data_IF_390595994124
#
_entry.id   IF_390595994124
#
_cell.length_a   1.000
_cell.length_b   1.000
_cell.length_c   1.000
_cell.angle_alpha   90.00
_cell.angle_beta   90.00
_cell.angle_gamma   90.00
#
_symmetry.space_group_name_H-M   'P 1'
#
loop_
_entity.id
_entity.type
_entity.pdbx_description
1 polymer ?
#
# COMPACT_ATOMS: atom_id res chain seq x y z
N UNK A 1 9.52 22.47 11.96
CA UNK A 1 10.47 21.02 11.52
C UNK A 1 11.06 20.81 13.01
N UNK A 2 11.71 19.53 13.17
CA UNK A 2 12.30 18.81 14.63
C UNK A 2 13.74 18.32 14.34
N UNK A 3 13.76 18.24 13.18
CA UNK A 3 15.05 18.09 12.69
C UNK A 3 16.06 18.26 11.38
N UNK A 4 16.82 18.77 11.11
CA UNK A 4 17.42 19.47 10.01
C UNK A 4 18.95 18.97 9.86
N UNK A 5 19.25 18.08 8.65
CA UNK A 5 20.61 18.22 8.34
C UNK A 5 21.29 17.56 7.50
N UNK A 6 22.67 17.49 6.70
CA UNK A 6 22.75 17.61 5.40
C UNK A 6 23.69 15.96 5.59
N UNK A 7 23.06 15.16 4.80
CA UNK A 7 23.85 13.66 4.42
C UNK A 7 24.62 13.62 3.60
N UNK A 8 25.96 13.97 3.68
CA UNK A 8 27.21 14.00 3.06
C UNK A 8 27.09 12.91 1.72
N UNK A 9 26.86 11.35 2.76
CA UNK A 9 26.73 10.41 1.69
C UNK A 9 25.73 9.82 0.41
N UNK A 10 24.96 10.86 0.70
CA UNK A 10 23.57 11.07 -0.02
C UNK A 10 23.49 13.00 -1.52
N UNK A 11 24.17 13.41 -1.02
CA UNK A 11 24.35 14.99 -1.27
C UNK A 11 23.07 15.62 -1.19
N UNK A 12 22.46 15.09 -0.01
CA UNK A 12 21.18 15.69 0.16
C UNK A 12 20.91 16.57 1.54
N UNK A 13 19.57 17.60 1.72
CA UNK A 13 19.27 18.38 2.71
C UNK A 13 18.36 17.13 3.13
N UNK A 14 18.58 16.81 4.43
CA UNK A 14 17.33 16.02 4.65
C UNK A 14 16.89 17.09 6.35
N UNK A 15 15.50 17.02 6.35
CA UNK A 15 14.42 17.45 7.22
C UNK A 15 13.30 16.68 7.67
N UNK A 16 13.07 16.43 9.20
CA UNK A 16 11.78 15.88 9.63
C UNK A 16 10.90 17.22 9.59
N UNK A 17 9.97 16.66 9.88
CA UNK A 17 8.54 17.57 10.27
C UNK A 17 7.35 16.92 11.02
N UNK A 18 6.71 17.52 11.69
CA UNK A 18 5.60 17.27 12.49
C UNK A 18 4.79 17.47 12.38
N UNK A 19 3.31 17.37 12.14
CA UNK A 19 2.46 17.92 11.87
C UNK A 19 1.45 17.97 13.05
N UNK A 20 1.43 19.52 13.60
CA UNK A 20 0.84 19.96 14.98
C UNK A 20 -0.35 19.43 15.39
N UNK A 21 -1.46 19.47 14.57
CA UNK A 21 -2.75 18.47 15.27
C UNK A 21 -2.91 17.00 15.00
N UNK A 22 -1.91 16.38 14.34
CA UNK A 22 -2.42 15.08 14.16
C UNK A 22 -0.92 14.17 14.66
N UNK A 23 0.39 14.67 14.87
CA UNK A 23 1.69 14.20 15.08
C UNK A 23 2.01 13.29 13.95
N UNK A 24 1.25 13.38 12.66
CA UNK A 24 2.07 12.64 12.16
C UNK A 24 3.27 13.26 11.54
N UNK A 25 4.59 12.63 11.42
CA UNK A 25 6.06 12.54 11.22
C UNK A 25 5.88 12.78 9.46
N UNK A 26 6.90 13.55 8.81
CA UNK A 26 6.86 14.48 7.70
C UNK A 26 8.60 14.16 7.37
N UNK A 27 8.88 13.04 6.38
CA UNK A 27 10.45 13.28 5.98
C UNK A 27 10.37 13.58 4.84
N UNK A 28 11.39 14.49 5.06
CA UNK A 28 11.43 15.19 3.38
C UNK A 28 13.21 15.01 3.50
N UNK A 29 13.90 15.21 1.65
CA UNK A 29 15.03 14.91 1.51
C UNK A 29 15.18 15.43 0.05
N UNK A 30 16.19 16.48 -0.24
CA UNK A 30 16.24 17.79 -1.36
C UNK A 30 17.53 17.26 -1.74
N UNK A 31 17.36 16.96 -3.14
CA UNK A 31 18.73 16.68 -3.86
C UNK A 31 18.75 17.37 -5.61
N UNK A 32 19.48 16.92 -6.38
CA UNK A 32 19.71 16.95 -7.54
C UNK A 32 19.03 15.72 -8.37
N UNK A 33 18.56 14.90 -7.44
CA UNK A 33 18.02 13.59 -8.15
C UNK A 33 16.62 14.01 -8.88
N UNK A 34 16.46 13.40 -10.33
CA UNK A 34 15.48 14.20 -11.09
C UNK A 34 13.91 13.00 -10.36
N UNK A 35 14.61 11.55 -10.01
CA UNK A 35 13.14 10.75 -9.81
C UNK A 35 12.50 11.25 -8.33
N UNK A 36 11.58 11.74 -8.58
CA UNK A 36 11.15 12.14 -7.41
C UNK A 36 9.93 11.09 -6.70
N UNK A 37 9.83 10.53 -5.25
CA UNK A 37 9.18 9.74 -4.57
C UNK A 37 8.19 10.29 -3.54
N UNK A 38 7.37 9.89 -3.63
CA UNK A 38 6.18 10.12 -2.77
C UNK A 38 5.95 8.21 -1.50
N UNK A 39 5.91 8.95 -0.91
CA UNK A 39 5.86 7.57 0.04
C UNK A 39 5.04 7.78 1.71
N UNK A 40 4.18 7.21 1.54
CA UNK A 40 2.98 7.05 2.73
C UNK A 40 2.86 5.83 3.49
N UNK A 41 3.30 5.91 4.97
CA UNK A 41 3.09 4.58 5.51
C UNK A 41 2.44 4.71 7.04
N UNK A 42 1.78 3.51 7.42
CA UNK A 42 1.15 3.55 8.70
C UNK A 42 1.36 2.51 9.67
N UNK A 43 1.81 2.38 10.68
CA UNK A 43 1.64 1.28 11.52
C UNK A 43 0.66 0.62 11.75
N UNK A 44 0.49 -0.80 11.39
CA UNK A 44 -0.37 -1.88 10.71
C UNK A 44 0.06 -3.41 11.34
N UNK A 45 0.45 -3.28 12.98
CA UNK A 45 0.65 -4.93 13.18
C UNK A 45 -0.75 -5.43 13.53
N UNK A 46 -0.39 -7.02 12.83
CA UNK A 46 -1.54 -7.79 12.92
C UNK A 46 -1.50 -8.21 14.49
N UNK A 47 -3.39 -7.65 14.67
CA UNK A 47 -3.60 -8.77 16.42
C UNK A 47 -4.04 -10.25 16.13
N UNK A 48 -3.97 -10.83 14.96
CA UNK A 48 -4.33 -12.16 14.39
C UNK A 48 -3.71 -12.72 13.13
N UNK A 49 -3.55 -13.80 12.82
CA UNK A 49 -3.92 -14.05 11.03
C UNK A 49 -4.86 -14.26 10.04
N UNK A 50 -5.66 -13.08 10.02
CA UNK A 50 -7.07 -12.94 9.23
C UNK A 50 -6.20 -12.35 7.73
N UNK A 51 -5.12 -11.44 8.66
CA UNK A 51 -4.93 -10.95 6.76
C UNK A 51 -5.13 -9.61 6.48
N UNK A 52 -6.00 -8.96 7.78
CA UNK A 52 -6.99 -7.82 7.66
C UNK A 52 -5.61 -6.53 7.57
N UNK A 53 -4.66 -6.21 7.68
CA UNK A 53 -3.98 -4.90 7.34
C UNK A 53 -3.62 -5.14 5.55
N UNK A 54 -3.59 -6.66 5.08
CA UNK A 54 -3.38 -6.82 3.62
C UNK A 54 -4.57 -6.21 2.99
N UNK A 55 -5.64 -7.20 3.34
CA UNK A 55 -6.90 -6.72 2.67
C UNK A 55 -7.14 -5.37 2.60
N UNK A 56 -7.22 -4.81 3.34
CA UNK A 56 -7.32 -2.89 3.79
C UNK A 56 -6.51 -2.61 2.70
N UNK A 57 -5.21 -2.66 2.57
CA UNK A 57 -3.94 -2.65 1.40
C UNK A 57 -4.80 -2.78 0.05
N UNK A 58 -4.88 -3.48 -0.20
CA UNK A 58 -6.15 -3.58 -1.58
C UNK A 58 -7.15 -2.57 -1.21
N UNK A 59 -7.99 -2.57 -0.64
CA UNK A 59 -9.42 -2.27 -0.54
C UNK A 59 -9.02 -0.52 -0.53
N UNK A 60 -8.26 0.17 0.31
CA UNK A 60 -8.08 1.44 0.04
C UNK A 60 -7.48 1.81 -1.19
N UNK A 61 -7.06 1.14 -2.10
CA UNK A 61 -6.98 1.79 -3.74
C UNK A 61 -7.96 1.23 -4.69
N UNK A 62 -8.95 0.59 -4.41
CA UNK A 62 -10.11 -0.13 -4.87
C UNK A 62 -11.51 1.27 -5.16
N UNK A 63 -10.71 2.41 -5.30
CA UNK A 63 -11.52 4.17 -5.44
C UNK A 63 -11.60 4.73 -4.29
N UNK A 64 -11.55 5.98 -4.26
CA UNK A 64 -11.68 6.73 -3.46
C UNK A 64 -12.85 8.38 -3.52
N UNK A 65 -12.80 9.24 -2.73
CA UNK A 65 -14.01 10.44 -3.19
C UNK A 65 -13.59 10.86 -4.32
N UNK A 66 -12.29 11.43 -4.76
CA UNK A 66 -11.93 12.01 -5.91
C UNK A 66 -12.21 11.30 -7.09
N UNK A 67 -11.55 9.85 -6.98
CA UNK A 67 -11.34 9.12 -8.02
C UNK A 67 -12.26 7.85 -7.61
N UNK A 68 -13.55 7.63 -8.00
CA UNK A 68 -14.57 7.09 -7.54
C UNK A 68 -14.90 6.30 -8.79
N UNK A 69 -13.52 5.32 -9.28
CA UNK A 69 -13.85 4.69 -10.77
C UNK A 69 -13.08 3.19 -9.89
N UNK A 70 -13.33 2.09 -10.03
CA UNK A 70 -12.87 0.95 -9.72
C UNK A 70 -11.43 0.51 -10.60
N UNK A 71 -10.44 0.42 -9.35
CA UNK A 71 -9.23 -0.19 -9.75
C UNK A 71 -8.34 1.00 -10.20
N UNK A 72 -8.35 2.35 -9.53
CA UNK A 72 -7.60 3.75 -10.24
C UNK A 72 -6.13 3.32 -10.38
N UNK A 73 -5.55 2.31 -9.42
CA UNK A 73 -4.09 1.93 -9.36
C UNK A 73 -4.24 1.12 -10.74
N UNK A 74 -4.83 0.14 -11.49
CA UNK A 74 -4.20 -0.41 -12.61
C UNK A 74 -4.57 0.73 -13.86
N UNK A 75 -5.51 1.68 -13.69
CA UNK A 75 -5.46 3.26 -14.42
C UNK A 75 -4.13 3.59 -14.21
N UNK A 76 -3.30 3.94 -13.26
CA UNK A 76 -2.44 4.44 -12.91
C UNK A 76 -1.13 3.74 -13.27
N UNK A 77 -1.30 2.44 -13.34
CA UNK A 77 0.37 1.65 -13.84
C UNK A 77 0.30 1.27 -15.77
N UNK A 78 -0.90 1.74 -15.99
CA UNK A 78 -1.34 1.80 -17.52
C UNK A 78 -1.06 3.24 -18.18
N UNK A 79 -1.43 4.09 -17.38
CA UNK A 79 -1.49 5.63 -17.99
C UNK A 79 -0.62 6.71 -17.65
N UNK A 80 0.42 5.90 -16.22
CA UNK A 80 1.27 7.35 -16.08
C UNK A 80 2.27 7.23 -16.27
N UNK A 81 3.37 8.31 -16.13
CA UNK A 81 4.92 8.02 -16.71
C UNK A 81 5.88 7.80 -15.28
N UNK A 82 5.19 6.96 -14.33
CA UNK A 82 5.96 6.21 -12.96
C UNK A 82 7.06 5.52 -12.94
N UNK A 83 8.29 5.35 -12.62
CA UNK A 83 9.04 4.93 -12.59
C UNK A 83 9.47 4.18 -11.35
N UNK A 84 7.99 4.43 -10.28
CA UNK A 84 7.65 3.17 -9.22
C UNK A 84 6.55 3.37 -9.05
N UNK A 85 5.67 2.27 -8.87
CA UNK A 85 4.09 2.60 -8.44
C UNK A 85 3.97 0.70 -7.49
N UNK A 86 3.46 1.46 -6.22
CA UNK A 86 2.95 -0.33 -5.37
C UNK A 86 2.80 0.15 -4.36
N UNK A 87 2.10 -0.76 -3.39
CA UNK A 87 1.39 -0.93 -2.23
C UNK A 87 2.35 -1.74 -2.00
N UNK A 88 2.10 -2.22 -0.46
CA UNK A 88 3.34 -3.37 -0.05
C UNK A 88 2.47 -3.42 1.77
N UNK A 89 2.16 -4.36 1.83
CA UNK A 89 2.31 -4.98 3.58
C UNK A 89 3.48 -5.71 4.10
N UNK A 90 3.91 -4.80 5.35
CA UNK A 90 4.85 -6.25 5.76
C UNK A 90 4.20 -6.23 7.43
N UNK A 91 5.19 -7.02 7.65
CA UNK A 91 4.61 -7.77 9.10
C UNK A 91 4.36 -6.72 10.03
N UNK A 92 3.99 -5.26 10.43
CA UNK A 92 4.30 -4.41 11.11
C UNK A 92 3.99 -2.95 10.77
N UNK A 93 3.63 -2.53 9.27
CA UNK A 93 3.21 -1.65 8.65
C UNK A 93 2.97 -1.72 7.03
N UNK A 94 1.79 -1.02 6.59
CA UNK A 94 1.54 -0.94 5.16
C UNK A 94 2.01 0.25 4.52
N UNK A 95 2.22 0.24 3.52
CA UNK A 95 3.00 1.85 3.16
C UNK A 95 2.74 1.71 1.54
N UNK A 96 2.57 2.69 0.65
CA UNK A 96 2.33 3.19 -0.31
C UNK A 96 3.25 3.99 -1.09
N UNK A 97 4.44 3.30 -1.71
CA UNK A 97 5.53 4.41 -2.72
C UNK A 97 4.87 4.70 -3.98
N UNK A 98 5.11 5.72 -4.16
CA UNK A 98 5.08 6.16 -6.04
C UNK A 98 6.33 7.16 -6.15
N UNK A 99 6.89 6.76 -7.74
CA UNK A 99 7.82 7.65 -7.85
C UNK A 99 7.77 8.24 -9.56
N UNK A 100 8.00 9.68 -10.13
CA UNK A 100 7.93 9.50 -10.89
C UNK A 100 9.41 10.66 -11.59
N UNK A 101 9.95 10.59 -12.93
CA UNK A 101 10.93 12.00 -13.28
C UNK A 101 10.23 13.15 -13.57
N UNK A 102 8.55 12.82 -13.91
CA UNK A 102 7.83 14.39 -14.40
C UNK A 102 6.90 14.86 -13.42
N UNK A 103 7.24 16.41 -13.36
CA UNK A 103 6.67 16.60 -11.81
C UNK A 103 5.29 16.38 -12.31
N UNK A 104 4.50 16.72 -13.14
CA UNK A 104 3.03 16.80 -13.21
C UNK A 104 2.32 15.41 -12.94
N UNK A 105 3.07 14.90 -13.80
CA UNK A 105 2.54 12.92 -13.23
C UNK A 105 2.87 12.61 -11.65
N UNK A 106 3.98 12.99 -11.50
CA UNK A 106 4.28 13.00 -9.58
C UNK A 106 3.53 13.65 -9.02
N UNK A 107 3.15 14.83 -8.97
CA UNK A 107 1.83 15.35 -8.05
C UNK A 107 0.55 14.74 -8.56
N UNK A 108 0.00 14.23 -9.61
CA UNK A 108 -0.90 13.02 -10.07
C UNK A 108 -0.98 11.99 -9.38
N UNK A 109 -0.13 11.36 -8.92
CA UNK A 109 0.49 9.97 -8.31
C UNK A 109 0.20 10.56 -7.26
N UNK A 110 0.30 11.15 -6.33
CA UNK A 110 0.64 11.53 -5.36
C UNK A 110 -0.89 11.69 -4.44
N UNK A 111 -1.16 12.96 -5.51
CA UNK A 111 -2.99 13.02 -5.21
C UNK A 111 -3.71 11.89 -5.10
N UNK A 112 -3.90 10.91 -6.17
CA UNK A 112 -4.25 9.94 -6.50
C UNK A 112 -4.19 8.86 -4.63
N UNK A 113 -2.83 8.47 -4.70
CA UNK A 113 -2.39 8.16 -3.35
C UNK A 113 -3.09 8.58 -2.23
N UNK A 114 -2.64 9.91 -1.75
CA UNK A 114 -3.17 10.36 -0.78
C UNK A 114 -4.87 10.34 -0.22
N UNK A 115 -5.81 10.86 -1.62
CA UNK A 115 -7.05 10.74 -1.36
C UNK A 115 -7.67 9.01 -1.72
N UNK A 116 -7.13 7.81 -1.95
CA UNK A 116 -7.26 6.66 -1.97
C UNK A 116 -6.90 6.30 -0.49
N UNK A 117 -5.84 5.96 0.25
CA UNK A 117 -5.49 6.28 1.38
C UNK A 117 -6.09 7.12 2.74
N UNK A 118 -6.58 8.01 2.38
CA UNK A 118 -7.37 9.19 3.44
C UNK A 118 -8.71 8.91 3.61
N UNK A 119 -9.57 9.16 2.32
CA UNK A 119 -10.54 9.36 1.87
C UNK A 119 -10.89 7.75 1.07
N UNK A 120 -11.12 6.67 1.61
CA UNK A 120 -11.03 5.21 0.55
C UNK A 120 -12.48 5.34 0.09
N UNK A 121 -13.29 4.68 -0.71
CA UNK A 121 -14.47 3.92 -1.32
C UNK A 121 -15.29 3.49 -0.43
N UNK A 122 -14.01 1.86 0.54
CA UNK A 122 -14.48 1.48 1.07
C UNK A 122 -15.18 1.71 1.99
N UNK A 123 -15.48 2.73 2.82
CA UNK A 123 -16.27 3.57 3.64
C UNK A 123 -17.79 3.12 3.32
N UNK A 124 -18.25 3.83 2.47
CA UNK A 124 -19.16 3.74 1.22
C UNK A 124 -19.55 2.30 0.50
N UNK A 125 -19.17 1.61 0.40
CA UNK A 125 -19.23 0.54 -0.53
C UNK A 125 -18.55 -0.64 0.06
N UNK A 126 -18.90 -0.83 1.33
CA UNK A 126 -18.33 -2.60 1.71
C UNK A 126 -18.25 -3.66 0.83
N UNK A 127 -18.81 -3.80 -0.48
CA UNK A 127 -18.25 -5.03 -0.94
C UNK A 127 -17.21 -4.83 -1.69
N UNK A 128 -15.91 -3.69 -1.52
CA UNK A 128 -14.59 -3.77 -1.92
C UNK A 128 -14.58 -4.75 -0.92
N UNK A 129 -14.36 -4.67 0.43
CA UNK A 129 -13.75 -5.37 1.11
C UNK A 129 -13.77 -6.86 1.47
N UNK A 130 -15.03 -7.52 0.93
CA UNK A 130 -15.62 -8.31 0.82
C UNK A 130 -15.12 -9.06 -0.42
N UNK A 131 -14.71 -8.61 -1.55
CA UNK A 131 -14.37 -8.71 -2.72
C UNK A 131 -12.73 -9.04 -2.35
N UNK A 132 -11.74 -8.36 -1.62
CA UNK A 132 -10.95 -8.83 -1.52
C UNK A 132 -10.46 -9.63 0.16
N UNK A 133 -11.39 -9.46 0.74
CA UNK A 133 -11.25 -10.65 2.05
C UNK A 133 -11.58 -11.60 1.61
N UNK A 134 -11.53 -13.03 2.37
CA UNK A 134 -11.73 -14.54 2.53
C UNK A 134 -12.66 -14.76 2.92
N UNK A 135 -13.70 -15.48 2.29
CA UNK A 135 -15.01 -16.32 3.08
C UNK A 135 -14.87 -18.08 2.17
N UNK A 136 -15.77 -18.46 3.50
CA UNK A 136 -15.72 -19.92 2.84
C UNK A 136 -16.79 -19.82 1.43
N UNK A 137 -16.11 -20.80 0.65
CA UNK A 137 -16.88 -21.01 -0.81
C UNK A 137 -17.31 -23.01 -0.83
N UNK A 138 -18.59 -23.00 -0.91
CA UNK A 138 -18.90 -24.10 -1.37
C UNK A 138 -20.14 -24.18 -2.50
N UNK A 139 -19.44 -24.46 -3.79
CA UNK A 139 -19.74 -24.81 -4.99
C UNK A 139 -21.36 -25.66 -5.20
N UNK A 140 -20.77 -26.67 -4.49
CA UNK A 140 -22.35 -27.66 -4.63
C UNK A 140 -22.82 -28.54 -2.71
N UNK A 141 -23.94 -28.33 -2.39
CA UNK A 141 -24.03 -29.11 -0.88
C UNK A 141 -23.10 -30.36 -0.50
N UNK A 142 -22.42 -31.06 -1.78
CA UNK A 142 -21.97 -32.12 -1.58
C UNK A 142 -20.21 -32.31 -1.77
N UNK A 143 -19.81 -30.68 -2.03
CA UNK A 143 -18.45 -30.57 -2.17
C UNK A 143 -17.86 -30.24 -0.69
N UNK A 144 -16.34 -30.67 -0.60
CA UNK A 144 -15.69 -29.97 0.26
C UNK A 144 -15.42 -28.29 0.95
N UNK A 145 -15.70 -27.67 1.55
CA UNK A 145 -15.90 -26.40 2.06
C UNK A 145 -14.46 -25.75 1.90
N UNK A 146 -13.95 -24.99 1.62
CA UNK A 146 -12.96 -24.49 0.63
C UNK A 146 -12.90 -22.68 1.04
N UNK A 147 -11.59 -22.67 1.35
CA UNK A 147 -11.39 -20.89 1.98
C UNK A 147 -10.99 -20.25 0.28
N UNK A 148 -11.91 -19.00 -0.24
CA UNK A 148 -11.47 -18.27 -1.31
C UNK A 148 -11.37 -17.10 -1.15
N UNK A 149 -10.81 -15.93 -1.76
CA UNK A 149 -10.72 -14.07 -1.81
C UNK A 149 -9.07 -14.04 -2.28
N UNK A 150 -9.00 -12.83 -2.98
CA UNK A 150 -8.37 -12.19 -3.38
C UNK A 150 -6.50 -12.48 -3.01
N UNK A 151 -7.09 -11.98 -1.58
CA UNK A 151 -5.48 -11.86 -1.21
C UNK A 151 -4.91 -13.03 -0.33
N UNK A 152 -6.45 -13.73 -0.36
CA UNK A 152 -5.68 -14.96 0.55
C UNK A 152 -5.30 -15.77 -0.51
N UNK A 153 -5.77 -16.06 -2.18
CA UNK A 153 -4.87 -16.79 -3.30
C UNK A 153 -3.85 -16.26 -3.36
N UNK A 154 -3.94 -14.67 -3.28
CA UNK A 154 -1.72 -14.32 -3.43
C UNK A 154 -1.15 -14.80 -2.32
N UNK A 155 -1.48 -14.71 -1.28
CA UNK A 155 -0.56 -15.11 -0.33
C UNK A 155 -0.30 -16.52 -0.12
N UNK A 156 -1.52 -17.69 -0.40
CA UNK A 156 -1.10 -18.79 -0.68
C UNK A 156 -0.23 -19.11 -2.08
N UNK A 157 -0.50 -18.33 -3.26
CA UNK A 157 1.17 -18.97 -4.31
C UNK A 157 1.94 -17.82 -3.62
N UNK A 158 2.29 -17.09 -3.07
CA UNK A 158 3.38 -16.19 -2.62
C UNK A 158 3.93 -17.15 -1.42
N UNK A 159 3.24 -18.09 -0.39
CA UNK A 159 3.94 -19.13 0.19
C UNK A 159 4.33 -20.20 -0.23
N UNK A 160 4.13 -20.80 -1.39
CA UNK A 160 4.08 -22.29 -1.88
C UNK A 160 5.09 -22.98 -2.25
N UNK A 161 6.23 -22.05 -2.06
CA UNK A 161 7.57 -22.17 -2.70
C UNK A 161 8.56 -22.78 -1.36
N UNK A 162 9.39 -23.91 -1.82
CA UNK A 162 10.11 -24.66 -0.34
C UNK A 162 10.81 -23.80 -0.03
N UNK A 163 11.45 -22.05 -0.27
CA UNK A 163 12.30 -21.25 0.04
C UNK A 163 11.41 -19.89 0.91
N UNK A 164 9.62 -20.24 0.72
CA UNK A 164 9.27 -19.07 1.03
C UNK A 164 9.16 -19.78 2.85
N UNK A 165 9.01 -21.40 2.58
CA UNK A 165 8.09 -22.03 3.37
C UNK A 165 9.30 -21.67 4.47
N UNK A 166 10.56 -22.15 4.18
CA UNK A 166 11.79 -22.20 4.29
C UNK A 166 12.50 -20.84 5.59
N UNK A 167 12.41 -19.98 4.61
CA UNK A 167 12.32 -18.16 5.04
C UNK A 167 10.88 -18.20 6.29
N UNK A 168 10.04 -18.49 6.29
CA UNK A 168 8.61 -18.41 7.29
C UNK A 168 9.52 -19.42 8.16
N UNK A 169 9.65 -20.64 8.48
CA UNK A 169 10.35 -21.15 9.35
C UNK A 169 11.81 -20.84 10.52
N UNK A 170 12.16 -19.98 9.33
CA UNK A 170 13.99 -19.74 10.14
C UNK A 170 13.51 -18.40 10.73
N UNK A 171 12.78 -17.33 10.32
CA UNK A 171 12.55 -16.25 11.20
C UNK A 171 11.67 -16.12 12.07
N UNK A 172 10.97 -17.13 12.81
CA UNK A 172 10.31 -17.30 13.77
C UNK A 172 10.70 -18.14 15.07
#
# INVERSE_FOLDING_TARGET
>A
VSEEMYVEEMDSRAMVLEHIKSGARIFLMSNEDENKVFYIGFRTPPDDSTGLPHILEHSVLEGSDKFPVKDPFVELVKGSLNTFLNAMTYPDKTVYPVASCNDKDFQNLMDVYLDGVLHPAIYREPRIFLQEGWHYELESPEDELTINGVVYNEMKGAFSSPESVLDRFTRN
#
